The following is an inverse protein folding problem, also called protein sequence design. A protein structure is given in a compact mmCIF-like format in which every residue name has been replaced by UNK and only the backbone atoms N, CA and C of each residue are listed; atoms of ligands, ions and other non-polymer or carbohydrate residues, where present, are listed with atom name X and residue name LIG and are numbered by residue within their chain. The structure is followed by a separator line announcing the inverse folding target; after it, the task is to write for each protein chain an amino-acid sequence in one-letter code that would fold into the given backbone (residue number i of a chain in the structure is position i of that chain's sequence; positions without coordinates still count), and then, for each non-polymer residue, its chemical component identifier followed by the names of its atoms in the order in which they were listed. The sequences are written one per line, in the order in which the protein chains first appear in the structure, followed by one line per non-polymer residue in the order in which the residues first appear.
data_IF_038422164215
#
_entry.id   IF_038422164215
#
_cell.length_a   1.000
_cell.length_b   1.000
_cell.length_c   1.000
_cell.angle_alpha   90.00
_cell.angle_beta   90.00
_cell.angle_gamma   90.00
#
_symmetry.space_group_name_H-M   'P 1'
#
loop_
_entity.id
_entity.type
_entity.pdbx_description
1 polymer ?
#
# COMPACT_ATOMS: atom_id res chain seq x y z
N UNK A 1 -33.36 41.65 11.24
CA UNK A 1 -33.41 40.10 10.86
C UNK A 1 -33.91 40.00 9.73
N UNK A 2 -33.13 39.92 8.94
CA UNK A 2 -34.23 39.61 7.34
C UNK A 2 -33.66 37.79 7.08
N UNK A 3 -34.92 37.17 6.76
CA UNK A 3 -35.09 36.06 6.63
C UNK A 3 -35.67 35.51 5.28
N UNK A 4 -34.48 35.28 4.24
CA UNK A 4 -35.54 34.58 3.11
C UNK A 4 -35.33 33.00 3.06
N UNK A 5 -36.54 32.60 2.64
CA UNK A 5 -36.98 30.51 2.48
C UNK A 5 -36.80 30.21 1.03
N UNK A 6 -36.41 29.43 0.59
CA UNK A 6 -36.75 28.89 -1.06
C UNK A 6 -37.33 27.71 -0.69
N UNK A 7 -38.84 27.74 -1.26
CA UNK A 7 -39.35 26.81 -1.28
C UNK A 7 -39.07 25.56 -2.30
N UNK A 8 -38.26 25.70 -3.49
CA UNK A 8 -37.80 24.99 -3.92
C UNK A 8 -35.85 24.19 -3.84
N UNK A 9 -35.76 24.77 -2.66
CA UNK A 9 -34.21 23.98 -1.31
C UNK A 9 -34.78 22.54 -1.21
N UNK A 10 -33.68 21.66 -1.64
CA UNK A 10 -33.88 20.28 -1.17
C UNK A 10 -33.99 20.39 0.29
N UNK A 11 -33.93 21.24 1.28
CA UNK A 11 -33.86 21.71 2.75
C UNK A 11 -35.58 21.91 3.04
N UNK A 12 -35.36 21.41 4.07
CA UNK A 12 -37.17 21.84 4.69
C UNK A 12 -36.98 23.42 4.84
N UNK A 13 -38.05 23.62 5.49
CA UNK A 13 -38.63 25.30 5.90
C UNK A 13 -37.70 25.80 7.51
N UNK A 14 -38.38 24.54 7.95
CA UNK A 14 -37.68 24.48 9.32
C UNK A 14 -36.09 24.93 9.20
N UNK A 15 -35.78 23.65 9.13
CA UNK A 15 -34.13 23.46 8.59
C UNK A 15 -33.54 25.23 7.72
N UNK A 16 -34.05 25.52 6.94
CA UNK A 16 -33.36 26.57 6.35
C UNK A 16 -33.73 28.09 7.33
N UNK A 17 -34.82 28.23 8.34
CA UNK A 17 -35.18 28.74 9.15
C UNK A 17 -34.38 29.18 10.14
N UNK A 18 -33.85 27.72 10.97
CA UNK A 18 -33.14 27.53 12.01
C UNK A 18 -31.61 28.09 11.62
N UNK A 19 -30.93 27.35 10.22
CA UNK A 19 -29.71 27.90 9.99
C UNK A 19 -29.28 29.59 9.63
N UNK A 20 -30.43 30.03 9.24
CA UNK A 20 -30.47 31.11 9.07
C UNK A 20 -30.36 32.18 10.14
N UNK A 21 -31.43 32.31 11.00
CA UNK A 21 -31.17 32.62 12.25
C UNK A 21 -30.20 32.51 13.29
N UNK A 22 -29.20 30.81 13.39
CA UNK A 22 -28.39 30.74 13.68
C UNK A 22 -27.18 30.80 13.05
N UNK A 23 -27.23 31.41 11.59
CA UNK A 23 -26.05 32.30 10.95
C UNK A 23 -25.83 33.75 11.54
N UNK A 24 -26.95 34.37 11.96
CA UNK A 24 -26.99 35.57 11.95
C UNK A 24 -26.82 36.23 13.36
N UNK A 25 -26.72 35.02 14.19
CA UNK A 25 -26.61 34.73 16.00
C UNK A 25 -25.18 35.29 15.91
N UNK A 26 -24.57 33.79 15.26
CA UNK A 26 -23.50 33.40 15.37
C UNK A 26 -22.11 34.12 14.23
N UNK A 27 -23.06 35.24 13.01
CA UNK A 27 -21.92 36.77 12.70
C UNK A 27 -22.33 38.02 13.56
N UNK A 28 -22.96 37.78 14.28
CA UNK A 28 -23.23 38.85 15.37
C UNK A 28 -23.83 40.18 14.63
N UNK A 29 -24.95 39.94 14.26
CA UNK A 29 -25.84 40.58 13.09
C UNK A 29 -27.20 40.59 13.95
N UNK A 30 -27.48 39.36 14.98
CA UNK A 30 -28.52 39.83 16.02
C UNK A 30 -27.60 39.34 17.57
N UNK A 31 -27.29 40.52 18.19
CA UNK A 31 -26.75 41.23 19.23
C UNK A 31 -27.78 39.67 20.39
N UNK A 32 -26.77 39.57 21.19
CA UNK A 32 -26.68 38.73 22.33
C UNK A 32 -27.77 39.75 23.36
N UNK A 33 -28.90 38.73 23.89
CA UNK A 33 -29.53 39.97 24.77
C UNK A 33 -30.94 40.16 23.93
N UNK A 34 -30.81 40.22 22.14
CA UNK A 34 -32.20 41.12 21.67
C UNK A 34 -32.97 39.97 22.24
N UNK A 35 -33.80 40.69 21.84
CA UNK A 35 -35.34 39.67 21.81
C UNK A 35 -35.58 39.30 20.14
N UNK A 36 -35.90 38.06 19.82
CA UNK A 36 -36.29 37.56 18.67
C UNK A 36 -38.26 37.56 18.41
N UNK A 37 -38.42 37.96 17.28
CA UNK A 37 -39.74 37.40 17.15
C UNK A 37 -40.70 36.76 17.52
N UNK A 38 -42.10 36.77 18.20
CA UNK A 38 -42.92 35.75 18.68
C UNK A 38 -43.20 34.55 17.41
N UNK A 39 -43.25 33.23 17.62
CA UNK A 39 -43.49 32.12 16.92
C UNK A 39 -44.70 32.52 16.67
N UNK A 40 -45.74 33.40 16.33
CA UNK A 40 -46.37 33.62 15.78
C UNK A 40 -46.68 34.91 14.77
N UNK A 41 -45.44 35.90 15.44
CA UNK A 41 -45.11 36.97 14.60
C UNK A 41 -44.10 36.13 13.01
N UNK A 42 -43.36 35.10 13.11
CA UNK A 42 -42.47 34.84 12.45
C UNK A 42 -43.48 33.39 11.35
N UNK A 43 -44.67 33.40 12.05
CA UNK A 43 -45.32 32.52 11.08
C UNK A 43 -46.34 33.20 9.90
N UNK A 44 -46.90 34.31 10.28
CA UNK A 44 -47.32 35.33 9.66
C UNK A 44 -46.29 36.58 8.66
N UNK A 45 -45.07 36.44 9.21
CA UNK A 45 -44.06 37.44 8.47
C UNK A 45 -43.65 35.97 6.89
N UNK A 46 -43.18 35.27 7.60
CA UNK A 46 -42.63 34.29 6.72
C UNK A 46 -43.93 33.41 5.97
N UNK A 47 -45.04 32.88 6.07
CA UNK A 47 -45.94 32.71 5.64
C UNK A 47 -45.92 31.00 6.25
N UNK A 48 -45.32 30.70 7.04
CA UNK A 48 -45.27 29.44 7.16
C UNK A 48 -46.38 28.75 8.44
N UNK A 49 -45.75 27.29 8.63
CA UNK A 49 -46.55 26.48 9.67
C UNK A 49 -46.16 26.48 10.99
N UNK A 50 -46.91 26.96 12.44
CA UNK A 50 -46.29 27.33 13.35
C UNK A 50 -45.16 25.94 13.94
N UNK A 51 -45.24 24.61 13.45
CA UNK A 51 -44.72 23.48 13.65
C UNK A 51 -43.11 24.02 13.29
N UNK A 52 -43.48 24.55 11.94
CA UNK A 52 -42.19 24.96 11.50
C UNK A 52 -41.30 25.68 11.74
N UNK A 53 -41.53 26.36 12.71
CA UNK A 53 -40.95 27.70 13.44
C UNK A 53 -40.36 27.20 14.66
N UNK A 54 -42.03 26.83 15.76
CA UNK A 54 -41.37 25.77 17.05
C UNK A 54 -40.04 24.78 16.60
N UNK A 55 -40.01 24.30 15.55
CA UNK A 55 -39.16 23.02 15.42
C UNK A 55 -37.54 24.19 15.61
N UNK A 56 -37.67 25.04 14.64
CA UNK A 56 -36.37 25.62 14.51
C UNK A 56 -35.76 26.66 15.68
N UNK A 57 -37.17 27.39 16.51
CA UNK A 57 -36.73 27.81 18.24
C UNK A 57 -35.94 26.61 18.94
N UNK A 58 -36.70 25.17 18.69
CA UNK A 58 -36.01 24.75 19.66
C UNK A 58 -35.06 23.76 19.94
N UNK A 59 -34.64 23.95 18.32
CA UNK A 59 -33.27 23.74 18.05
C UNK A 59 -32.25 24.64 18.42
N UNK A 60 -32.60 26.18 17.82
CA UNK A 60 -32.29 26.97 18.51
C UNK A 60 -31.46 27.35 20.22
N UNK A 61 -32.46 26.43 20.81
CA UNK A 61 -32.69 26.46 22.07
C UNK A 61 -31.79 25.08 22.78
N UNK A 62 -31.82 23.94 21.96
CA UNK A 62 -31.30 22.87 22.30
C UNK A 62 -29.62 23.19 22.05
N UNK A 63 -29.32 24.61 21.24
CA UNK A 63 -28.01 24.47 20.70
C UNK A 63 -27.98 26.04 21.92
N UNK A 64 -28.22 26.02 23.07
CA UNK A 64 -28.17 27.13 23.93
C UNK A 64 -28.06 28.85 23.04
N UNK A 65 -28.34 28.76 21.98
CA UNK A 65 -28.19 29.90 21.40
C UNK A 65 -29.20 30.82 21.76
N UNK A 66 -30.49 30.61 21.98
CA UNK A 66 -31.14 31.23 22.52
C UNK A 66 -31.88 30.53 24.04
N UNK A 67 -32.30 31.65 24.79
CA UNK A 67 -33.23 31.06 26.04
C UNK A 67 -34.81 31.23 26.05
N UNK A 68 -35.31 31.48 26.76
CA UNK A 68 -36.89 31.22 27.03
C UNK A 68 -36.84 32.07 28.11
N UNK A 69 -37.76 33.18 28.00
CA UNK A 69 -38.25 34.00 29.19
C UNK A 69 -40.15 33.90 29.39
N UNK A 70 -40.22 33.37 30.30
CA UNK A 70 -41.74 32.53 30.91
C UNK A 70 -42.57 34.17 30.64
N UNK A 71 -43.33 34.09 29.68
CA UNK A 71 -44.81 35.33 29.57
C UNK A 71 -43.54 36.49 28.36
N UNK A 72 -42.58 36.24 28.62
CA UNK A 72 -41.65 37.10 27.76
C UNK A 72 -41.18 36.91 25.81
N UNK A 73 -40.93 36.07 26.05
CA UNK A 73 -40.48 34.73 24.88
C UNK A 73 -39.44 34.46 24.65
N UNK A 74 -38.62 34.53 23.23
CA UNK A 74 -37.43 34.07 23.20
C UNK A 74 -35.97 35.00 22.66
N UNK A 75 -35.07 35.08 23.69
CA UNK A 75 -33.78 36.16 23.48
C UNK A 75 -32.53 35.32 23.09
N UNK A 76 -31.54 36.00 22.56
CA UNK A 76 -30.04 35.65 21.75
C UNK A 76 -29.18 35.70 22.89
N UNK A 77 -29.03 33.79 23.33
CA UNK A 77 -27.68 33.77 24.32
C UNK A 77 -26.65 34.76 24.50
N UNK A 78 -25.80 34.84 25.25
CA UNK A 78 -24.47 35.50 25.39
C UNK A 78 -23.42 34.78 25.13
N UNK A 79 -23.34 34.81 24.01
CA UNK A 79 -22.29 33.81 23.37
C UNK A 79 -20.51 34.67 23.11
N UNK A 80 -19.83 34.60 22.92
CA UNK A 80 -18.84 34.73 22.61
C UNK A 80 -18.24 34.60 21.28
N UNK A 81 -18.67 35.39 20.20
CA UNK A 81 -18.72 34.94 18.61
C UNK A 81 -17.45 34.53 18.40
N UNK A 82 -17.50 33.54 17.54
CA UNK A 82 -16.65 32.82 16.27
C UNK A 82 -15.63 34.07 15.82
N UNK A 83 -14.90 34.54 16.11
CA UNK A 83 -13.91 34.90 15.36
C UNK A 83 -13.28 34.16 13.88
N UNK A 84 -14.06 34.26 13.27
CA UNK A 84 -14.32 33.47 11.92
C UNK A 84 -13.75 34.53 10.87
N UNK A 85 -12.29 34.47 10.18
CA UNK A 85 -11.94 34.99 9.18
C UNK A 85 -13.11 34.12 8.04
N UNK A 86 -13.59 34.19 7.04
CA UNK A 86 -13.70 33.63 5.95
C UNK A 86 -12.84 32.27 5.59
N UNK A 87 -13.14 30.68 5.99
CA UNK A 87 -11.96 30.22 5.49
C UNK A 87 -12.51 29.31 4.18
N UNK A 88 -11.87 30.45 2.86
CA UNK A 88 -11.78 29.33 1.67
C UNK A 88 -10.94 28.28 2.03
N UNK A 89 -12.14 27.09 1.51
CA UNK A 89 -11.70 25.70 1.49
C UNK A 89 -10.08 25.75 0.55
N UNK A 90 -8.97 25.83 0.79
CA UNK A 90 -8.11 25.66 0.10
C UNK A 90 -8.25 23.94 -1.31
N UNK A 91 -8.46 24.80 -2.34
CA UNK A 91 -8.10 23.94 -3.33
C UNK A 91 -6.91 23.40 -3.48
N UNK A 92 -6.51 21.98 -3.07
CA UNK A 92 -5.49 21.10 -2.87
C UNK A 92 -5.32 20.86 -4.30
N UNK A 93 -4.48 21.09 -5.36
CA UNK A 93 -3.97 20.57 -6.37
C UNK A 93 -3.02 19.19 -6.17
N UNK A 94 -3.59 17.93 -6.35
CA UNK A 94 -2.90 17.06 -6.37
C UNK A 94 -1.89 17.16 -7.45
N UNK A 95 -0.60 16.76 -6.91
CA UNK A 95 0.76 16.76 -7.54
C UNK A 95 0.23 15.81 -8.80
N UNK A 96 0.45 16.29 -10.20
CA UNK A 96 0.09 15.28 -11.11
C UNK A 96 1.03 13.97 -11.06
N UNK A 97 0.54 12.34 -10.80
CA UNK A 97 1.66 11.48 -10.97
C UNK A 97 2.24 11.34 -12.68
N UNK A 98 3.44 11.16 -12.86
CA UNK A 98 4.26 11.00 -14.04
C UNK A 98 3.79 9.58 -13.99
N UNK A 99 2.75 9.13 -15.20
CA UNK A 99 2.72 7.72 -15.53
C UNK A 99 3.66 7.61 -16.77
N UNK A 100 4.21 6.34 -16.03
CA UNK A 100 5.18 5.93 -16.76
C UNK A 100 4.45 4.41 -17.95
N UNK A 101 5.47 4.33 -18.70
CA UNK A 101 4.74 3.30 -19.62
C UNK A 101 6.19 2.13 -19.25
N UNK A 102 5.09 0.67 -19.28
CA UNK A 102 5.28 -0.76 -19.02
C UNK A 102 6.07 -0.11 -17.85
N UNK A 103 5.30 0.12 -16.79
CA UNK A 103 5.37 0.04 -15.10
C UNK A 103 5.54 -1.11 -14.32
N UNK A 104 6.12 -1.04 -13.18
CA UNK A 104 6.53 -1.96 -12.56
C UNK A 104 5.09 -1.87 -11.52
N UNK A 105 4.52 -2.93 -11.26
CA UNK A 105 3.77 -3.58 -10.18
C UNK A 105 2.33 -3.68 -10.93
N UNK A 106 2.20 -2.88 -12.01
CA UNK A 106 1.17 -3.57 -12.36
C UNK A 106 0.80 -5.22 -13.02
N UNK A 107 -0.39 -5.64 -13.17
CA UNK A 107 -0.27 -7.01 -13.37
C UNK A 107 -1.71 -6.70 -14.20
N UNK A 108 -1.66 -7.69 -15.07
CA UNK A 108 -3.07 -8.52 -15.63
C UNK A 108 -4.16 -8.46 -15.00
N UNK A 109 -5.21 -8.06 -14.77
CA UNK A 109 -6.48 -8.43 -13.61
C UNK A 109 -7.32 -9.07 -14.03
N UNK A 110 -7.20 -9.34 -15.90
CA UNK A 110 -8.21 -9.85 -16.38
C UNK A 110 -7.86 -11.18 -16.13
N UNK A 111 -6.61 -11.97 -15.55
CA UNK A 111 -6.59 -13.12 -15.33
C UNK A 111 -7.64 -13.36 -14.43
N UNK A 112 -7.43 -12.49 -13.02
CA UNK A 112 -7.87 -12.86 -11.70
C UNK A 112 -9.52 -14.07 -12.05
N UNK A 113 -9.77 -14.62 -11.52
CA UNK A 113 -10.88 -15.74 -11.16
C UNK A 113 -11.61 -14.88 -10.63
N UNK A 114 -12.69 -13.69 -11.11
CA UNK A 114 -13.17 -13.13 -10.40
C UNK A 114 -14.99 -13.71 -10.28
N UNK A 115 -15.15 -14.90 -10.90
CA UNK A 115 -16.62 -16.02 -10.37
C UNK A 115 -16.13 -16.30 -9.50
N UNK A 116 -14.96 -17.00 -9.33
CA UNK A 116 -14.78 -18.16 -7.89
C UNK A 116 -14.65 -16.70 -6.58
N UNK A 117 -13.91 -15.69 -6.81
CA UNK A 117 -13.91 -14.98 -5.29
C UNK A 117 -15.56 -14.51 -4.98
N UNK A 118 -16.65 -14.00 -6.38
CA UNK A 118 -17.91 -13.62 -5.85
C UNK A 118 -18.42 -14.92 -5.46
N UNK A 119 -18.36 -16.39 -5.85
CA UNK A 119 -18.81 -17.47 -4.68
C UNK A 119 -18.52 -17.81 -3.46
N UNK A 120 -17.21 -17.35 -3.54
CA UNK A 120 -16.22 -17.29 -2.08
C UNK A 120 -16.96 -16.30 -1.22
N UNK A 121 -17.34 -15.19 -1.74
CA UNK A 121 -17.47 -14.03 -1.22
C UNK A 121 -19.10 -13.98 -0.60
N UNK A 122 -20.21 -14.76 -1.06
CA UNK A 122 -21.29 -15.07 -0.71
C UNK A 122 -21.48 -15.62 0.66
N UNK A 123 -20.54 -16.99 0.46
CA UNK A 123 -20.52 -17.66 1.66
C UNK A 123 -19.89 -17.29 2.86
N UNK A 124 -19.03 -16.54 2.91
CA UNK A 124 -18.31 -15.67 3.87
C UNK A 124 -20.04 -14.92 4.28
N UNK A 125 -20.26 -14.05 3.62
CA UNK A 125 -20.86 -13.20 4.19
C UNK A 125 -22.13 -13.81 4.88
N UNK A 126 -22.49 -14.99 4.40
CA UNK A 126 -23.68 -15.98 5.44
C UNK A 126 -23.11 -16.12 6.81
N UNK A 127 -22.00 -15.75 6.71
CA UNK A 127 -21.54 -16.11 8.37
C UNK A 127 -21.82 -15.31 9.68
N UNK A 128 -22.33 -15.42 10.59
CA UNK A 128 -22.81 -14.81 11.80
C UNK A 128 -22.21 -13.91 12.82
N UNK A 129 -21.15 -14.61 12.70
CA UNK A 129 -19.88 -13.85 13.57
C UNK A 129 -18.72 -12.50 12.39
N UNK A 130 -19.52 -12.58 11.26
CA UNK A 130 -18.67 -12.25 10.57
C UNK A 130 -18.03 -10.69 10.45
N UNK A 131 -19.20 -9.74 11.61
CA UNK A 131 -19.34 -8.41 11.40
C UNK A 131 -18.72 -8.17 12.37
N UNK A 132 -18.19 -8.65 13.98
CA UNK A 132 -17.26 -8.59 15.45
C UNK A 132 -15.94 -8.37 14.56
N UNK A 133 -15.16 -7.89 15.88
CA UNK A 133 -13.83 -7.64 15.53
C UNK A 133 -13.07 -8.81 15.54
N UNK A 134 -12.13 -8.87 14.28
CA UNK A 134 -11.57 -10.57 14.46
C UNK A 134 -9.88 -10.53 15.41
N UNK A 135 -9.61 -11.42 15.42
CA UNK A 135 -8.08 -11.79 15.84
C UNK A 135 -6.88 -10.30 15.45
N UNK A 136 -6.11 -9.87 16.32
CA UNK A 136 -5.22 -9.11 15.94
C UNK A 136 -4.21 -9.47 15.70
N UNK A 137 -3.73 -10.64 15.28
CA UNK A 137 -2.78 -11.43 14.26
C UNK A 137 -3.19 -11.52 12.98
N UNK A 138 -4.12 -11.72 12.62
CA UNK A 138 -5.35 -11.67 11.39
C UNK A 138 -6.24 -13.39 12.00
N UNK A 139 -7.11 -13.10 11.07
CA UNK A 139 -7.86 -14.58 11.32
C UNK A 139 -6.73 -15.58 11.09
N UNK A 140 -7.36 -16.80 12.28
CA UNK A 140 -6.77 -18.14 12.43
C UNK A 140 -6.95 -18.66 11.38
N UNK A 141 -8.32 -18.70 10.09
CA UNK A 141 -7.75 -19.93 9.02
C UNK A 141 -7.06 -18.87 7.80
N UNK A 142 -6.95 -17.76 7.86
CA UNK A 142 -5.99 -17.76 6.98
C UNK A 142 -4.38 -17.26 7.21
N UNK A 143 -4.10 -17.20 8.33
CA UNK A 143 -2.73 -17.74 9.02
C UNK A 143 -2.38 -19.24 8.82
N UNK A 144 -3.27 -19.90 9.25
CA UNK A 144 -2.63 -21.83 8.70
C UNK A 144 -2.74 -21.69 7.50
N UNK A 145 -3.94 -21.48 6.42
CA UNK A 145 -3.58 -21.42 5.06
C UNK A 145 -2.45 -20.60 4.44
N UNK A 146 -2.09 -19.77 5.06
CA UNK A 146 -0.57 -18.89 4.68
C UNK A 146 0.63 -20.35 5.23
N UNK A 147 0.56 -20.83 6.41
CA UNK A 147 1.25 -21.30 6.86
C UNK A 147 1.58 -22.69 5.71
N UNK A 148 0.52 -23.28 5.48
CA UNK A 148 0.96 -24.26 4.67
C UNK A 148 1.22 -24.01 3.49
N UNK A 149 0.38 -23.22 2.53
CA UNK A 149 0.95 -22.29 1.50
C UNK A 149 2.57 -22.13 1.22
N UNK A 150 3.18 -21.24 2.23
CA UNK A 150 4.46 -20.96 2.60
C UNK A 150 5.45 -22.16 2.82
N UNK A 151 5.18 -23.18 3.79
CA UNK A 151 5.66 -24.06 4.05
C UNK A 151 6.34 -24.89 2.48
N UNK A 152 4.80 -25.23 2.07
CA UNK A 152 5.00 -25.92 0.62
C UNK A 152 5.88 -24.95 -0.15
N UNK A 153 5.70 -24.27 -0.69
CA UNK A 153 5.80 -23.40 -1.76
C UNK A 153 6.98 -22.22 -1.84
N UNK A 154 7.99 -22.00 -0.22
CA UNK A 154 9.08 -21.39 -0.01
C UNK A 154 10.17 -22.35 1.09
N UNK A 155 9.41 -22.92 1.77
CA UNK A 155 10.49 -23.93 2.66
C UNK A 155 10.11 -23.42 4.30
N UNK A 156 9.34 -21.97 3.97
CA UNK A 156 9.15 -21.48 5.47
C UNK A 156 8.44 -22.03 6.69
N UNK A 157 9.37 -22.04 7.49
CA UNK A 157 9.34 -23.04 8.82
C UNK A 157 9.00 -21.95 10.04
N UNK A 158 7.71 -22.52 10.25
CA UNK A 158 6.63 -21.10 11.41
C UNK A 158 5.74 -21.73 11.68
N UNK A 159 5.31 -21.33 13.38
CA UNK A 159 3.73 -21.74 13.84
C UNK A 159 3.25 -21.18 13.06
N UNK A 160 2.19 -20.86 13.19
CA UNK A 160 0.74 -20.29 13.17
C UNK A 160 0.85 -18.76 13.66
N UNK A 161 1.07 -18.94 15.22
CA UNK A 161 1.37 -17.70 15.78
C UNK A 161 2.46 -16.86 15.59
N UNK A 162 3.58 -17.15 14.63
CA UNK A 162 4.54 -16.47 14.16
C UNK A 162 3.99 -16.01 13.06
N UNK A 163 2.63 -15.88 12.49
CA UNK A 163 2.37 -15.49 11.13
C UNK A 163 1.56 -13.95 11.21
N UNK A 164 1.68 -12.76 11.11
CA UNK A 164 0.64 -11.27 11.40
C UNK A 164 0.53 -10.86 9.72
N UNK A 165 -0.46 -10.95 9.82
CA UNK A 165 -1.49 -9.93 8.58
C UNK A 165 -1.49 -8.75 8.68
N UNK A 166 -1.20 -7.72 7.58
CA UNK A 166 -1.42 -6.28 7.08
C UNK A 166 -1.37 -6.41 6.23
N UNK A 167 -2.27 -4.49 5.46
CA UNK A 167 -2.53 -3.58 4.81
C UNK A 167 -1.62 -4.31 3.54
N UNK A 168 0.03 -3.91 3.97
CA UNK A 168 0.86 -3.36 2.77
C UNK A 168 2.43 -4.12 3.45
N UNK A 169 3.43 -4.70 2.70
CA UNK A 169 4.44 -4.34 3.02
C UNK A 169 5.39 -3.32 4.08
N UNK A 170 4.67 -2.03 3.58
CA UNK A 170 5.28 -1.06 4.05
C UNK A 170 4.56 -0.66 5.75
N UNK A 171 3.52 -1.26 5.65
CA UNK A 171 3.09 -1.54 6.60
C UNK A 171 3.29 -2.36 8.08
N UNK A 172 3.78 -3.71 7.38
CA UNK A 172 4.41 -4.40 8.31
C UNK A 172 5.82 -4.36 8.85
N UNK A 173 6.38 -3.17 7.26
CA UNK A 173 7.82 -2.80 8.07
C UNK A 173 7.87 -1.78 9.40
N UNK A 174 7.06 -0.75 9.01
CA UNK A 174 6.97 0.09 10.33
C UNK A 174 6.96 -0.97 11.41
N UNK A 175 5.80 -1.85 11.29
CA UNK A 175 6.06 -2.66 12.91
C UNK A 175 7.25 -3.48 13.13
N UNK A 176 8.34 -3.99 12.08
CA UNK A 176 8.76 -4.55 12.32
C UNK A 176 9.89 -3.66 12.78
N UNK A 177 10.00 -2.39 12.52
CA UNK A 177 11.12 -1.41 13.06
C UNK A 177 10.56 -0.95 14.30
N UNK A 178 9.16 -0.50 14.61
CA UNK A 178 8.89 -0.99 16.14
C UNK A 178 9.31 -1.55 16.93
N UNK A 179 9.09 -3.19 16.82
CA UNK A 179 9.24 -4.75 17.33
C UNK A 179 11.28 -4.08 17.22
N UNK A 180 11.87 -3.93 16.75
CA UNK A 180 13.55 -3.97 17.01
C UNK A 180 13.72 -2.65 17.48
N UNK A 181 12.96 -1.53 18.18
CA UNK A 181 12.89 -0.34 19.03
C UNK A 181 13.68 0.50 18.48
N UNK A 182 13.39 0.54 16.95
CA UNK A 182 14.07 1.82 15.61
C UNK A 182 15.44 1.67 15.53
N UNK A 183 16.00 0.92 15.09
CA UNK A 183 17.40 0.08 14.81
C UNK A 183 17.69 1.23 13.47
N UNK A 184 19.31 1.38 13.60
CA UNK A 184 19.71 1.72 11.70
C UNK A 184 19.55 0.35 10.82
N UNK A 185 19.35 0.69 9.51
CA UNK A 185 19.54 -0.52 8.91
C UNK A 185 20.27 -0.48 7.93
N UNK A 186 20.57 -1.46 7.00
CA UNK A 186 21.16 -1.44 5.70
C UNK A 186 20.37 -1.64 4.66
N UNK A 187 20.04 -1.40 3.71
CA UNK A 187 18.69 -1.26 2.44
C UNK A 187 20.11 -1.39 1.49
N UNK A 188 19.56 -2.28 0.50
CA UNK A 188 19.84 -2.66 -1.15
C UNK A 188 20.24 -1.36 -1.68
N UNK A 189 21.01 -0.86 -2.61
CA UNK A 189 21.35 -0.18 -3.34
C UNK A 189 21.89 -0.35 -4.92
N UNK A 190 20.86 -0.63 -6.15
CA UNK A 190 19.41 -0.04 -6.13
C UNK A 190 18.89 -1.04 -5.09
N UNK A 191 17.46 -0.43 -4.77
CA UNK A 191 16.81 -0.78 -3.80
C UNK A 191 15.08 -0.65 -4.04
N UNK A 192 14.27 -0.98 -3.39
CA UNK A 192 12.97 -1.09 -3.29
C UNK A 192 12.66 0.57 -2.96
N UNK A 193 11.86 1.31 -3.43
CA UNK A 193 11.98 2.67 -2.54
C UNK A 193 10.95 3.21 -1.50
N UNK A 194 10.42 2.12 -1.30
CA UNK A 194 9.27 1.80 -0.18
C UNK A 194 10.11 2.20 1.38
N UNK A 195 10.93 1.03 1.12
CA UNK A 195 11.84 0.82 2.72
C UNK A 195 13.12 2.20 2.79
N UNK A 196 13.18 2.84 1.80
CA UNK A 196 13.82 4.14 2.19
C UNK A 196 12.60 5.13 2.84
N UNK A 197 11.61 5.21 2.31
CA UNK A 197 10.33 5.87 2.47
C UNK A 197 10.34 5.46 3.91
N UNK A 198 10.07 4.50 4.29
CA UNK A 198 9.46 4.25 5.56
C UNK A 198 10.30 4.48 6.69
N UNK A 199 11.82 4.25 6.47
CA UNK A 199 12.87 4.76 6.90
C UNK A 199 12.82 6.23 7.22
N UNK A 200 12.38 6.93 6.08
CA UNK A 200 12.41 8.27 6.57
C UNK A 200 11.22 9.35 7.02
N UNK A 201 10.04 8.54 6.86
CA UNK A 201 8.85 8.73 7.77
C UNK A 201 9.23 8.38 9.51
N UNK A 202 9.75 7.15 9.54
CA UNK A 202 10.30 7.32 10.97
C UNK A 202 11.51 7.62 11.42
N UNK A 203 11.76 8.75 10.64
CA UNK A 203 13.08 9.49 10.98
C UNK A 203 14.36 8.72 11.10
N UNK A 204 14.68 7.31 11.19
CA UNK A 204 15.44 6.24 10.92
C UNK A 204 16.58 6.46 9.95
N UNK A 205 17.87 6.49 10.57
CA UNK A 205 19.04 6.30 9.38
C UNK A 205 19.23 4.70 9.15
N UNK A 206 19.69 5.24 7.92
CA UNK A 206 20.02 3.86 7.16
C UNK A 206 21.42 4.30 6.38
N UNK A 207 22.25 3.24 6.18
CA UNK A 207 23.28 2.72 5.12
C UNK A 207 22.86 2.15 3.19
N UNK A 208 23.75 1.89 2.84
CA UNK A 208 23.65 1.21 1.28
C UNK A 208 24.32 0.21 1.44
N UNK A 209 23.89 -0.94 1.01
CA UNK A 209 24.78 -1.75 0.26
C UNK A 209 24.57 -2.12 -1.39
N UNK A 210 26.23 -2.24 -1.74
CA UNK A 210 25.58 -2.11 -3.31
C UNK A 210 24.90 -3.76 -3.76
N UNK A 211 24.59 -3.59 -4.59
CA UNK A 211 24.07 -5.09 -5.44
C UNK A 211 24.78 -5.04 -7.00
N UNK A 212 25.03 -6.80 -6.79
CA UNK A 212 26.19 -6.96 -8.03
C UNK A 212 25.03 -8.16 -8.85
N UNK A 213 25.52 -8.35 -9.71
CA UNK A 213 24.77 -9.42 -10.18
C UNK A 213 24.34 -11.18 -9.87
N UNK A 214 25.16 -11.20 -8.75
CA UNK A 214 24.50 -12.52 -7.33
C UNK A 214 23.74 -12.12 -6.34
N UNK A 215 23.03 -10.57 -6.05
CA UNK A 215 22.56 -9.84 -5.04
C UNK A 215 23.22 -9.07 -4.27
N UNK A 216 22.91 -8.54 -3.15
CA UNK A 216 23.67 -7.82 -2.21
C UNK A 216 25.20 -8.15 -1.56
N UNK A 217 25.93 -7.32 -2.11
CA UNK A 217 27.30 -7.06 -1.49
C UNK A 217 27.63 -7.34 0.47
N UNK A 218 27.89 -8.16 0.33
CA UNK A 218 28.00 -8.88 2.02
C UNK A 218 29.62 -8.18 2.81
N UNK A 219 30.57 -7.80 1.62
CA UNK A 219 31.41 -6.79 2.70
C UNK A 219 30.83 -5.57 2.66
N UNK A 220 29.71 -5.01 1.95
CA UNK A 220 29.33 -3.69 2.36
C UNK A 220 28.70 -4.02 3.69
N UNK A 221 27.84 -4.95 3.52
CA UNK A 221 26.43 -5.19 5.06
C UNK A 221 27.60 -5.49 6.17
N UNK A 222 28.70 -6.03 6.23
CA UNK A 222 29.55 -6.20 7.28
C UNK A 222 30.42 -4.78 7.58
N UNK A 223 30.69 -4.38 6.81
CA UNK A 223 31.47 -3.01 6.93
C UNK A 223 30.49 -1.98 7.38
N UNK A 224 29.10 -2.09 7.16
CA UNK A 224 27.95 -1.40 7.88
C UNK A 224 27.83 -1.21 9.28
N UNK A 225 27.63 -2.91 9.50
CA UNK A 225 27.68 -3.53 11.15
C UNK A 225 26.45 -3.22 11.80
N UNK A 226 24.93 -3.10 10.56
CA UNK A 226 23.66 -2.31 11.16
C UNK A 226 23.09 -3.48 11.81
N UNK A 227 22.50 -3.58 12.73
CA UNK A 227 21.55 -4.31 13.57
C UNK A 227 20.18 -4.76 12.78
N UNK A 228 19.99 -4.56 11.49
CA UNK A 228 19.00 -5.07 10.84
C UNK A 228 19.06 -4.66 8.86
N UNK A 229 19.39 -5.91 8.40
CA UNK A 229 19.46 -5.84 7.21
C UNK A 229 18.60 -6.19 6.08
N UNK A 230 17.45 -5.11 5.34
CA UNK A 230 16.53 -4.91 4.49
C UNK A 230 17.14 -5.93 3.39
N UNK A 231 16.36 -7.07 2.61
CA UNK A 231 16.89 -7.37 1.47
C UNK A 231 15.59 -8.12 0.45
N UNK A 232 15.63 -8.51 -0.76
CA UNK A 232 14.58 -8.85 -1.57
C UNK A 232 15.73 -10.19 -2.27
N UNK A 233 15.88 -11.28 -1.72
CA UNK A 233 17.08 -12.36 -2.17
C UNK A 233 16.64 -13.16 -3.31
N UNK A 234 14.98 -13.21 -3.13
CA UNK A 234 14.70 -14.14 -4.48
C UNK A 234 14.15 -13.71 -5.68
N UNK A 235 14.46 -12.26 -5.93
CA UNK A 235 14.56 -11.58 -7.02
C UNK A 235 14.79 -9.80 -6.80
N UNK A 236 15.92 -9.73 -6.84
CA UNK A 236 16.36 -8.26 -6.03
C UNK A 236 15.33 -7.24 -6.96
N UNK A 237 15.12 -6.32 -6.47
CA UNK A 237 14.61 -4.71 -7.07
C UNK A 237 15.67 -4.11 -7.07
N UNK A 238 15.67 -3.50 -8.29
CA UNK A 238 14.74 -3.52 -9.25
C UNK A 238 15.93 -4.55 -10.54
N UNK A 239 17.21 -4.92 -9.80
CA UNK A 239 17.74 -5.60 -10.58
C UNK A 239 17.72 -6.99 -11.56
N UNK A 240 16.71 -7.40 -10.27
CA UNK A 240 16.51 -9.10 -11.05
C UNK A 240 17.50 -10.19 -10.66
N UNK A 241 18.83 -9.83 -9.89
CA UNK A 241 19.17 -10.75 -9.43
C UNK A 241 18.91 -11.70 -8.63
N UNK A 242 19.46 -12.77 -8.37
CA UNK A 242 19.09 -14.03 -7.21
C UNK A 242 20.08 -13.56 -6.16
N UNK A 243 19.72 -13.84 -5.15
CA UNK A 243 20.91 -13.99 -3.93
C UNK A 243 21.38 -15.85 -4.27
N UNK A 244 22.57 -15.85 -4.36
CA UNK A 244 23.15 -17.47 -4.57
C UNK A 244 23.01 -18.01 -2.81
N UNK A 245 22.72 -19.33 -2.90
CA UNK A 245 22.96 -20.20 -1.84
C UNK A 245 23.82 -19.84 -0.76
N UNK A 246 25.35 -19.98 -1.42
CA UNK A 246 26.44 -19.35 -0.51
C UNK A 246 26.42 -18.31 0.06
N UNK A 247 25.88 -16.78 -0.39
CA UNK A 247 25.55 -15.62 0.16
C UNK A 247 24.88 -15.44 1.24
N UNK A 248 23.46 -16.71 0.89
CA UNK A 248 22.58 -16.69 1.85
C UNK A 248 22.96 -17.20 3.28
N UNK A 249 24.02 -18.56 2.81
CA UNK A 249 24.65 -19.24 3.85
C UNK A 249 25.52 -18.03 4.45
N UNK A 250 26.13 -17.40 3.97
CA UNK A 250 26.98 -16.41 4.63
C UNK A 250 26.48 -15.50 5.58
N UNK A 251 25.19 -14.99 5.09
CA UNK A 251 24.65 -13.86 5.53
C UNK A 251 24.11 -14.46 6.58
N UNK A 252 23.32 -15.84 6.45
CA UNK A 252 22.95 -15.84 7.51
C UNK A 252 23.60 -16.11 9.20
N UNK A 253 24.99 -16.91 8.47
CA UNK A 253 25.73 -16.89 9.56
C UNK A 253 26.40 -15.59 10.53
N UNK A 254 26.72 -14.63 9.35
CA UNK A 254 27.10 -13.25 9.77
C UNK A 254 25.92 -12.73 10.73
N UNK A 255 24.21 -13.03 10.42
CA UNK A 255 23.72 -12.75 11.13
C UNK A 255 23.25 -13.24 12.79
N UNK A 256 23.75 -14.37 12.56
CA UNK A 256 23.96 -15.42 14.11
C UNK A 256 25.45 -14.73 14.84
N UNK A 257 26.15 -14.66 14.35
CA UNK A 257 27.58 -13.97 14.99
C UNK A 257 27.45 -12.76 15.51
N UNK A 258 26.91 -11.83 14.39
CA UNK A 258 26.90 -10.26 15.34
C UNK A 258 25.34 -9.67 15.40
N UNK A 259 24.50 -10.61 16.10
CA UNK A 259 23.22 -9.91 16.82
C UNK A 259 22.39 -9.80 15.69
N UNK A 260 22.62 -9.83 14.58
CA UNK A 260 21.64 -9.33 13.03
C UNK A 260 20.43 -9.64 12.45
N UNK A 261 19.43 -8.75 12.78
CA UNK A 261 18.29 -9.43 12.01
C UNK A 261 17.97 -9.16 10.58
N UNK A 262 17.91 -10.32 9.71
CA UNK A 262 17.40 -9.96 8.59
C UNK A 262 15.89 -10.03 7.79
N UNK A 263 15.46 -8.70 7.28
CA UNK A 263 14.30 -8.63 6.59
C UNK A 263 14.59 -8.78 5.28
N UNK A 264 13.74 -10.24 5.21
CA UNK A 264 13.67 -10.74 3.84
C UNK A 264 12.55 -9.87 2.92
N UNK A 265 12.05 -9.59 2.04
CA UNK A 265 10.98 -9.12 1.34
C UNK A 265 11.18 -10.04 0.22
N UNK A 266 10.03 -10.38 0.16
CA UNK A 266 10.07 -11.85 -0.62
C UNK A 266 8.73 -11.62 -1.44
N UNK A 267 8.58 -10.49 -2.37
CA UNK A 267 7.27 -9.88 -3.16
C UNK A 267 6.71 -10.73 -4.37
N UNK A 268 7.75 -11.39 -5.54
CA UNK A 268 7.17 -12.05 -6.68
C UNK A 268 8.02 -13.41 -6.81
N UNK A 269 8.62 -13.83 -5.73
CA UNK A 269 9.02 -15.18 -5.90
C UNK A 269 8.16 -16.50 -6.47
N UNK A 270 7.02 -16.38 -6.46
CA UNK A 270 6.03 -17.00 -7.39
C UNK A 270 6.56 -17.74 -8.88
N UNK A 271 7.23 -16.31 -9.61
CA UNK A 271 6.81 -16.15 -10.76
C UNK A 271 8.28 -16.32 -11.14
N UNK A 272 8.96 -17.53 -10.79
CA UNK A 272 10.28 -17.91 -11.80
C UNK A 272 9.86 -18.83 -12.72
N UNK A 273 10.80 -18.85 -13.79
CA UNK A 273 10.35 -19.15 -14.69
C UNK A 273 11.50 -20.37 -15.49
N UNK A 274 12.63 -20.28 -14.41
CA UNK A 274 13.83 -21.57 -15.43
C UNK A 274 14.50 -21.76 -12.91
N UNK A 275 14.81 -23.32 -13.57
CA UNK A 275 15.43 -23.75 -12.61
C UNK A 275 14.54 -23.80 -11.49
N UNK A 276 14.93 -24.72 -10.21
CA UNK A 276 14.43 -24.97 -9.36
C UNK A 276 14.19 -23.41 -8.06
N UNK A 277 12.71 -23.46 -7.51
CA UNK A 277 13.07 -22.76 -6.33
C UNK A 277 14.50 -22.57 -5.52
N UNK A 278 14.94 -21.64 -5.20
CA UNK A 278 15.75 -21.40 -3.74
C UNK A 278 14.80 -21.39 -2.54
N UNK A 279 15.40 -22.13 -1.92
CA UNK A 279 14.46 -21.99 -0.44
C UNK A 279 14.39 -20.64 -0.01
N UNK A 280 13.54 -20.37 0.92
CA UNK A 280 13.49 -18.48 1.45
C UNK A 280 14.64 -18.60 2.79
N UNK A 281 15.34 -17.28 2.77
CA UNK A 281 16.25 -16.90 4.00
C UNK A 281 15.49 -17.69 5.10
N UNK A 282 14.21 -17.38 5.76
CA UNK A 282 13.80 -17.66 6.71
C UNK A 282 13.80 -19.55 6.77
N UNK A 283 13.27 -20.29 5.74
CA UNK A 283 13.63 -21.16 5.83
C UNK A 283 14.69 -21.90 5.91
N UNK A 284 15.63 -21.20 6.03
CA UNK A 284 17.26 -22.24 5.83
C UNK A 284 17.72 -21.51 7.30
N UNK A 285 16.91 -20.70 7.82
CA UNK A 285 17.80 -20.07 8.85
C UNK A 285 17.28 -20.91 10.51
N UNK A 286 17.86 -21.08 11.01
CA UNK A 286 17.84 -22.33 12.20
C UNK A 286 18.01 -20.93 13.58
N UNK A 287 18.07 -20.21 13.51
CA UNK A 287 18.92 -19.42 14.66
C UNK A 287 17.70 -18.03 14.87
N UNK A 288 16.75 -17.97 14.59
CA UNK A 288 15.52 -17.00 14.87
C UNK A 288 15.87 -15.56 14.70
N UNK A 289 16.71 -15.22 13.15
CA UNK A 289 17.78 -14.00 12.71
C UNK A 289 16.76 -13.36 11.41
N UNK A 290 15.89 -14.26 10.83
CA UNK A 290 15.02 -13.79 9.64
C UNK A 290 13.63 -13.04 10.04
N UNK A 291 13.44 -12.10 9.45
CA UNK A 291 11.92 -11.79 9.73
C UNK A 291 11.65 -12.18 7.81
N UNK A 292 10.46 -12.99 7.34
CA UNK A 292 9.87 -13.10 6.18
C UNK A 292 9.18 -12.23 6.27
N UNK A 293 8.97 -11.48 5.31
CA UNK A 293 8.01 -10.44 4.67
C UNK A 293 7.46 -10.98 3.23
N UNK A 294 5.75 -11.10 2.73
CA UNK A 294 5.48 -11.41 1.78
C UNK A 294 4.07 -10.39 1.17
N UNK A 295 3.66 -10.28 -0.07
CA UNK A 295 2.41 -9.59 -0.74
C UNK A 295 1.67 -10.71 -1.59
N UNK A 296 0.32 -10.37 -1.47
CA UNK A 296 -0.73 -11.14 -2.33
C UNK A 296 -1.01 -10.08 -3.33
N UNK A 297 0.08 -8.52 -3.69
CA UNK A 297 -1.27 -7.83 -4.36
C UNK A 297 -0.43 -8.44 -5.75
N UNK A 298 1.25 -9.13 -5.92
CA UNK A 298 1.25 -9.30 -7.27
C UNK A 298 0.96 -10.94 -7.42
N UNK A 299 0.73 -11.73 -6.61
CA UNK A 299 0.57 -12.75 -7.06
C UNK A 299 -1.12 -12.98 -7.09
N UNK A 300 -1.68 -12.16 -6.51
CA UNK A 300 -3.21 -11.63 -6.81
C UNK A 300 -3.83 -10.71 -7.65
N UNK A 301 -4.37 -9.61 -7.26
CA UNK A 301 -4.75 -8.42 -7.31
C UNK A 301 -3.67 -7.43 -6.54
N UNK A 302 -3.40 -6.10 -7.00
CA UNK A 302 -3.40 -5.12 -6.05
C UNK A 302 -3.89 -4.36 -5.42
N UNK A 303 -5.17 -4.27 -5.84
CA UNK A 303 -6.48 -3.51 -4.46
C UNK A 303 -6.95 -4.64 -3.18
N UNK A 304 -6.23 -5.91 -3.67
CA UNK A 304 -6.68 -6.69 -1.81
C UNK A 304 -5.76 -6.13 -0.80
N UNK A 305 -4.64 -5.66 -1.16
CA UNK A 305 -4.29 -5.01 0.25
C UNK A 305 -3.86 -6.15 1.56
N UNK A 306 -3.37 -7.01 1.14
CA UNK A 306 -3.17 -7.91 2.22
C UNK A 306 -1.64 -8.56 2.21
N UNK A 307 -1.21 -8.76 3.29
CA UNK A 307 0.46 -9.04 3.12
C UNK A 307 0.86 -9.79 4.30
N UNK A 308 1.74 -10.88 4.40
CA UNK A 308 1.82 -10.76 5.49
C UNK A 308 3.18 -11.07 6.40
N UNK A 309 3.37 -11.23 7.46
CA UNK A 309 4.95 -11.25 8.03
C UNK A 309 5.08 -12.53 8.83
N UNK A 310 6.17 -13.26 8.64
CA UNK A 310 6.57 -14.55 10.55
C UNK A 310 7.15 -13.71 10.36
N UNK A 311 7.81 -13.61 11.93
CA UNK A 311 8.53 -13.00 12.87
C UNK A 311 8.87 -14.41 13.88
N UNK A 312 10.40 -14.03 13.88
CA UNK A 312 11.13 -14.83 15.04
C UNK A 312 10.40 -15.06 16.30
N UNK A 313 10.43 -15.92 17.38
CA UNK A 313 9.33 -16.17 18.78
C UNK A 313 9.68 -14.98 19.57
N UNK A 314 10.45 -14.27 19.46
CA UNK A 314 10.69 -13.40 20.50
C UNK A 314 10.01 -12.10 19.85
N UNK A 315 10.49 -11.96 18.55
CA UNK A 315 9.22 -10.71 17.93
C UNK A 315 8.16 -11.08 18.14
N UNK A 316 7.59 -12.21 17.95
CA UNK A 316 6.07 -12.29 17.94
C UNK A 316 5.70 -12.36 19.62
N UNK A 317 6.55 -12.57 20.65
CA UNK A 317 5.95 -12.32 21.40
C UNK A 317 5.71 -11.05 22.08
N UNK A 318 6.76 -10.16 21.51
CA UNK A 318 6.64 -8.74 21.55
C UNK A 318 5.36 -7.61 20.90
N UNK A 319 5.27 -8.68 19.78
CA UNK A 319 3.75 -8.13 19.10
C UNK A 319 2.56 -8.54 19.60
N UNK A 320 2.33 -9.54 20.55
CA UNK A 320 1.38 -9.54 21.35
C UNK A 320 1.39 -9.21 22.23
N UNK A 321 2.35 -8.04 23.15
CA UNK A 321 2.35 -8.01 23.99
C UNK A 321 2.56 -6.52 24.31
N UNK A 322 2.96 -6.02 22.76
CA UNK A 322 2.49 -4.57 22.35
C UNK A 322 1.12 -4.39 21.95
N UNK A 323 0.01 -5.41 21.63
CA UNK A 323 -1.27 -5.50 21.47
C UNK A 323 -0.79 -4.40 19.70
N UNK A 324 -0.45 -4.93 19.13
CA UNK A 324 -0.22 -4.43 17.78
C UNK A 324 -1.62 -4.90 16.64
N UNK A 325 -2.16 -4.59 15.64
CA UNK A 325 -3.26 -5.04 15.04
C UNK A 325 -2.77 -5.01 14.05
N UNK A 326 -4.06 -6.13 13.56
CA UNK A 326 -4.52 -6.14 11.69
C UNK A 326 -5.25 -5.55 11.71
N UNK A 327 -5.08 -4.56 10.10
CA UNK A 327 -5.74 -3.36 9.90
C UNK A 327 -6.39 -4.27 8.73
N UNK A 328 -6.51 -5.39 7.91
CA UNK A 328 -6.82 -6.12 7.02
C UNK A 328 -9.00 -6.68 7.26
N UNK A 329 -10.08 -6.21 6.64
CA UNK A 329 -10.80 -6.57 6.85
C UNK A 329 -11.14 -8.42 7.45
N UNK A 330 -11.91 -8.67 7.97
CA UNK A 330 -12.16 -10.23 8.26
C UNK A 330 -12.66 -10.67 7.02
N UNK A 331 -13.46 -9.96 6.35
CA UNK A 331 -14.24 -10.35 5.24
C UNK A 331 -13.23 -11.11 4.07
N UNK A 332 -12.31 -9.84 3.87
CA UNK A 332 -11.41 -10.03 3.05
C UNK A 332 -10.40 -10.92 3.42
N UNK A 333 -9.95 -11.06 4.69
CA UNK A 333 -9.01 -12.29 5.20
C UNK A 333 -9.94 -13.75 5.12
N UNK A 334 -11.23 -13.65 5.21
CA UNK A 334 -11.66 -15.21 5.53
C UNK A 334 -11.90 -15.74 3.40
N UNK A 335 -12.16 -14.48 2.89
CA UNK A 335 -12.21 -15.26 1.51
C UNK A 335 -10.66 -15.24 0.98
N UNK A 336 -9.79 -14.98 0.94
CA UNK A 336 -8.29 -15.38 1.03
C UNK A 336 -7.81 -16.67 1.69
N UNK A 337 -8.57 -16.45 3.03
CA UNK A 337 -7.92 -18.36 3.57
C UNK A 337 -8.74 -19.37 2.62
N UNK A 338 -10.36 -19.08 2.41
CA UNK A 338 -10.46 -20.18 1.39
C UNK A 338 -10.11 -20.60 0.04
N UNK A 339 -9.95 -19.15 -0.53
CA UNK A 339 -9.02 -19.07 -2.14
C UNK A 339 -7.76 -19.95 -2.00
N UNK A 340 -6.87 -19.91 -0.60
CA UNK A 340 -5.92 -20.94 -0.51
C UNK A 340 -6.12 -21.93 -0.14
N UNK A 341 -6.79 -22.46 0.89
CA UNK A 341 -7.33 -23.52 1.16
C UNK A 341 -7.96 -24.83 0.47
N UNK A 342 -8.76 -23.86 -0.64
CA UNK A 342 -9.88 -25.00 -1.32
C UNK A 342 -8.63 -24.65 -3.08
N UNK A 343 -6.93 -24.42 -2.62
CA UNK A 343 -6.06 -24.51 -3.99
C UNK A 343 -6.26 -23.66 -4.69
N UNK A 344 -7.34 -22.79 -5.13
CA UNK A 344 -7.26 -21.78 -5.95
C UNK A 344 -6.20 -21.30 -6.30
N UNK A 345 -5.72 -19.93 -5.04
CA UNK A 345 -4.22 -19.71 -5.32
C UNK A 345 -3.11 -20.42 -6.18
N UNK A 346 -2.74 -21.63 -5.95
CA UNK A 346 -2.00 -22.46 -6.64
C UNK A 346 -2.95 -22.74 -8.40
N UNK A 347 -3.60 -23.03 -8.36
CA UNK A 347 -3.78 -23.00 -9.70
C UNK A 347 -3.94 -21.77 -10.67
N UNK A 348 -4.13 -20.68 -9.83
CA UNK A 348 -3.93 -19.27 -10.40
C UNK A 348 -2.47 -19.02 -10.55
N UNK A 349 -1.36 -19.06 -9.28
CA UNK A 349 -0.15 -18.92 -9.48
C UNK A 349 0.12 -19.46 -11.21
N UNK A 350 -0.28 -20.94 -10.85
CA UNK A 350 0.55 -22.19 -11.90
C UNK A 350 0.20 -21.46 -13.67
N UNK A 351 -1.23 -20.61 -13.84
CA UNK A 351 -1.78 -20.07 -15.24
C UNK A 351 -0.92 -18.93 -15.50
N UNK A 352 -0.56 -17.75 -14.43
CA UNK A 352 0.23 -16.78 -14.28
C UNK A 352 0.99 -16.79 -14.49
N UNK A 353 2.42 -17.68 -14.07
CA UNK A 353 3.49 -18.22 -14.36
C UNK A 353 3.28 -18.21 -15.85
N UNK A 354 2.72 -19.49 -16.49
CA UNK A 354 2.68 -19.53 -17.90
C UNK A 354 2.98 -18.66 -18.99
N UNK A 355 1.89 -18.09 -18.21
CA UNK A 355 1.17 -16.96 -19.48
C UNK A 355 2.75 -15.95 -19.23
N UNK A 356 3.22 -15.10 -17.67
CA UNK A 356 4.58 -14.57 -18.17
C UNK A 356 5.42 -14.96 -18.35
N UNK A 357 5.69 -16.28 -18.41
CA UNK A 357 6.70 -16.88 -18.71
C UNK A 357 6.75 -17.05 -20.21
N UNK A 358 6.04 -16.93 -20.77
CA UNK A 358 5.43 -16.98 -21.89
C UNK A 358 6.06 -15.52 -22.93
N UNK A 359 5.39 -14.84 -22.15
CA UNK A 359 5.59 -12.97 -22.57
C UNK A 359 6.88 -12.94 -22.71
N UNK A 360 7.72 -12.85 -21.29
CA UNK A 360 9.34 -13.05 -21.29
C UNK A 360 10.13 -13.44 -22.13
N UNK A 361 10.26 -14.79 -22.55
CA UNK A 361 10.55 -15.69 -23.31
C UNK A 361 10.56 -14.86 -24.54
N UNK A 362 8.95 -14.38 -25.24
CA UNK A 362 8.84 -13.97 -26.76
C UNK A 362 9.57 -12.69 -26.69
N UNK A 363 9.70 -11.25 -25.70
CA UNK A 363 10.37 -10.40 -25.49
C UNK A 363 11.68 -10.22 -25.43
N UNK A 364 12.12 -11.31 -24.54
CA UNK A 364 13.84 -11.33 -24.75
C UNK A 364 14.31 -12.12 -26.09
N UNK A 365 13.74 -13.39 -27.05
CA UNK A 365 13.95 -13.49 -27.98
C UNK A 365 13.84 -12.57 -29.13
N UNK A 366 12.93 -11.64 -28.95
CA UNK A 366 12.92 -10.58 -30.11
C UNK A 366 13.96 -9.50 -29.55
N UNK A 367 14.32 -9.27 -28.53
CA UNK A 367 15.34 -8.55 -28.36
C UNK A 367 16.32 -8.97 -29.07
N UNK A 368 16.87 -10.66 -28.70
CA UNK A 368 18.45 -10.92 -29.02
C UNK A 368 18.15 -11.01 -30.27
N UNK A 369 17.47 -11.28 -31.29
CA UNK A 369 17.38 -11.09 -32.44
C UNK A 369 17.35 -10.58 -33.42
N UNK A 370 16.66 -8.73 -32.89
CA UNK A 370 17.13 -8.10 -33.54
C UNK A 370 18.01 -6.79 -32.89
N UNK A 371 18.10 -7.09 -32.04
CA UNK A 371 19.40 -6.13 -31.30
C UNK A 371 20.19 -6.32 -30.18
N UNK A 372 21.50 -7.17 -31.42
CA UNK A 372 22.69 -7.97 -29.94
C UNK A 372 23.61 -7.08 -29.66
N UNK A 373 23.08 -6.38 -29.42
CA UNK A 373 24.18 -5.19 -29.06
C UNK A 373 23.14 -4.87 -27.19
N UNK A 374 22.44 -5.22 -27.01
CA UNK A 374 21.75 -4.71 -25.78
C UNK A 374 21.95 -6.10 -24.81
N UNK A 375 22.06 -5.51 -23.37
CA UNK A 375 21.61 -7.24 -22.41
C UNK A 375 20.65 -7.06 -21.32
N UNK A 376 20.40 -8.20 -21.35
CA UNK A 376 18.93 -8.18 -20.07
C UNK A 376 19.29 -9.18 -19.24
N UNK A 377 18.82 -8.43 -17.74
CA UNK A 377 19.13 -9.40 -16.84
C UNK A 377 17.78 -9.37 -15.92
N UNK A 378 17.88 -10.39 -14.97
CA UNK A 378 16.24 -10.23 -14.35
C UNK A 378 15.45 -11.32 -15.61
N UNK A 379 15.49 -11.82 -16.69
CA UNK A 379 14.79 -12.33 -17.18
C UNK A 379 13.94 -13.88 -16.87
N UNK A 380 14.89 -14.25 -16.09
CA UNK A 380 14.81 -16.03 -15.21
C UNK A 380 13.52 -15.89 -14.25
N UNK A 381 13.28 -14.52 -13.34
CA UNK A 381 12.08 -14.58 -12.80
C UNK A 381 11.62 -13.55 -12.46
N UNK A 382 10.15 -13.24 -11.83
CA UNK A 382 9.27 -11.83 -11.57
C UNK A 382 8.69 -11.35 -12.90
N UNK A 383 8.12 -10.30 -12.69
CA UNK A 383 7.38 -9.46 -13.76
C UNK A 383 7.73 -8.49 -14.58
N UNK A 384 9.50 -8.46 -14.16
CA UNK A 384 10.20 -7.14 -15.12
C UNK A 384 11.43 -7.84 -15.22
N UNK A 385 12.49 -6.72 -16.20
CA UNK A 385 13.20 -7.16 -16.13
C UNK A 385 14.37 -5.95 -16.69
N UNK A 386 15.45 -5.78 -16.45
CA UNK A 386 17.09 -5.13 -16.97
C UNK A 386 17.14 -4.89 -18.26
N UNK A 387 16.97 -3.88 -19.31
CA UNK A 387 17.29 -4.16 -20.52
C UNK A 387 18.27 -2.70 -20.36
N UNK A 388 19.68 -3.18 -20.60
CA UNK A 388 20.72 -2.02 -20.73
C UNK A 388 21.85 -2.12 -22.10
N UNK A 389 21.83 -1.07 -22.23
CA UNK A 389 22.41 -0.53 -23.54
C UNK A 389 23.80 -0.09 -23.69
N UNK A 390 25.15 -1.12 -23.12
CA UNK A 390 26.37 -1.00 -23.45
C UNK A 390 26.69 0.40 -23.56
N UNK A 391 27.60 1.44 -23.01
CA UNK A 391 28.64 2.66 -23.75
C UNK A 391 27.46 3.21 -24.37
N UNK A 392 26.45 3.88 -23.53
CA UNK A 392 25.22 4.40 -24.48
C UNK A 392 24.26 4.98 -23.17
N UNK A 393 24.88 6.33 -23.27
CA UNK A 393 23.54 7.07 -22.12
C UNK A 393 22.28 7.17 -22.81
N UNK A 394 21.14 6.52 -21.97
CA UNK A 394 19.66 6.22 -22.86
C UNK A 394 18.84 7.75 -21.45
N UNK A 395 19.78 8.45 -21.07
CA UNK A 395 18.41 9.14 -20.11
C UNK A 395 17.22 9.87 -20.95
N UNK A 396 17.97 10.59 -22.08
CA UNK A 396 17.15 11.66 -22.48
C UNK A 396 15.75 10.40 -23.48
N UNK A 397 16.54 9.56 -24.11
CA UNK A 397 15.23 8.55 -24.67
C UNK A 397 13.91 8.07 -23.57
N UNK A 398 14.65 7.97 -22.55
CA UNK A 398 14.07 6.93 -21.30
C UNK A 398 13.19 7.91 -21.02
N UNK A 399 13.15 9.37 -20.85
CA UNK A 399 12.85 10.23 -20.50
C UNK A 399 11.28 10.52 -21.33
N UNK A 400 11.59 10.54 -22.85
CA UNK A 400 10.98 10.53 -24.02
C UNK A 400 10.09 9.98 -24.33
N UNK A 401 10.16 8.68 -24.07
CA UNK A 401 9.46 7.35 -23.98
C UNK A 401 8.58 6.83 -22.83
N UNK A 402 8.51 7.69 -21.63
CA UNK A 402 8.17 7.80 -20.07
C UNK A 402 8.61 6.24 -19.63
N UNK A 403 9.80 5.95 -19.44
CA UNK A 403 9.88 4.54 -19.54
C UNK A 403 10.84 4.96 -17.80
N UNK A 404 10.84 3.88 -17.27
CA UNK A 404 11.69 3.98 -16.04
C UNK A 404 13.01 3.82 -15.77
N UNK A 405 13.74 4.79 -15.94
CA UNK A 405 15.40 4.34 -15.45
C UNK A 405 15.41 3.60 -14.41
N UNK A 406 16.98 2.98 -14.29
CA UNK A 406 17.45 1.89 -12.87
C UNK A 406 17.74 3.25 -12.06
N UNK A 407 18.34 4.39 -12.31
CA UNK A 407 18.57 5.16 -11.11
C UNK A 407 17.35 5.64 -10.71
N UNK A 408 16.50 6.16 -11.13
CA UNK A 408 14.71 6.09 -10.13
C UNK A 408 14.85 5.15 -8.66
N UNK A 409 15.51 4.26 -8.43
CA UNK A 409 15.81 3.04 -7.26
C UNK A 409 17.60 3.43 -7.17
N UNK A 410 18.14 4.30 -7.46
CA UNK A 410 19.27 3.87 -6.59
C UNK A 410 19.65 5.75 -6.13
N UNK A 411 20.88 5.61 -5.34
CA UNK A 411 20.74 6.77 -4.52
C UNK A 411 21.76 7.87 -4.96
N UNK A 412 22.41 6.95 -6.57
CA UNK A 412 23.76 7.75 -7.41
C UNK A 412 22.93 7.29 -8.77
N UNK A 413 23.60 8.44 -9.55
CA UNK A 413 23.43 8.15 -11.00
C UNK A 413 24.16 7.40 -11.58
N UNK A 414 24.52 5.80 -11.30
CA UNK A 414 25.35 5.39 -12.00
C UNK A 414 25.12 4.38 -13.18
N UNK A 415 23.13 4.51 -13.58
CA UNK A 415 22.85 3.21 -14.28
C UNK A 415 21.91 4.25 -15.80
N UNK A 416 22.92 4.84 -16.62
CA UNK A 416 22.80 5.81 -17.52
C UNK A 416 22.61 5.15 -18.91
N UNK A 417 23.32 3.88 -18.66
CA UNK A 417 22.73 3.00 -20.05
C UNK A 417 21.67 1.98 -19.24
N UNK A 418 20.52 2.11 -18.54
CA UNK A 418 19.82 0.76 -17.74
C UNK A 418 18.30 1.50 -18.11
N UNK A 419 17.61 0.33 -18.33
CA UNK A 419 15.48 1.44 -18.12
C UNK A 419 15.46 -0.14 -17.83
N UNK A 420 14.08 -0.25 -16.75
CA UNK A 420 13.40 -1.24 -16.15
C UNK A 420 12.27 -1.48 -16.93
N UNK A 421 12.17 -2.55 -17.32
CA UNK A 421 10.59 -3.04 -18.31
C UNK A 421 9.89 -3.51 -17.33
N UNK A 422 8.99 -3.42 -17.40
CA UNK A 422 7.47 -3.84 -16.42
C UNK A 422 6.63 -5.04 -18.05
N UNK A 423 6.32 -6.19 -16.94
CA UNK A 423 5.88 -6.61 -18.27
C UNK A 423 4.28 -7.18 -18.09
N UNK A 424 4.00 -6.91 -16.74
CA UNK A 424 2.66 -7.40 -15.81
C UNK A 424 1.09 -7.20 -17.08
N UNK A 425 1.31 -5.90 -17.18
CA UNK A 425 -0.31 -5.44 -17.90
C UNK A 425 0.02 -5.23 -19.56
N UNK A 426 0.59 -5.02 -20.29
CA UNK A 426 0.58 -4.65 -21.45
C UNK A 426 0.86 -5.79 -22.29
N UNK A 427 0.30 -6.02 -23.35
CA UNK A 427 0.30 -7.22 -24.47
C UNK A 427 1.70 -7.33 -25.07
N UNK A 428 2.59 -8.81 -25.46
CA UNK A 428 4.20 -8.94 -25.74
C UNK A 428 3.63 -7.93 -27.10
N UNK A 429 3.09 -7.85 -28.10
CA UNK A 429 2.84 -6.98 -28.93
C UNK A 429 3.32 -5.56 -28.82
N UNK A 430 2.43 -5.10 -27.90
CA UNK A 430 3.04 -3.50 -27.51
C UNK A 430 3.88 -3.24 -26.59
N UNK A 431 4.43 -4.31 -25.71
CA UNK A 431 5.46 -4.32 -25.15
C UNK A 431 7.10 -3.87 -26.40
N UNK A 432 6.86 -4.93 -27.41
CA UNK A 432 7.73 -5.23 -27.93
C UNK A 432 7.83 -3.57 -29.23
N UNK A 433 6.65 -3.28 -29.55
CA UNK A 433 6.44 -1.91 -30.26
C UNK A 433 7.37 -0.78 -29.72
N UNK A 434 7.06 -0.58 -28.58
CA UNK A 434 7.27 0.27 -27.57
C UNK A 434 9.02 -0.23 -27.35
N UNK A 435 9.43 -1.13 -27.29
CA UNK A 435 10.58 -1.39 -27.23
C UNK A 435 11.54 -1.05 -28.67
N UNK A 436 11.25 -1.43 -29.48
CA UNK A 436 11.26 -1.23 -31.42
C UNK A 436 11.81 0.31 -31.27
N UNK A 437 10.90 1.17 -30.89
CA UNK A 437 10.63 2.58 -31.20
C UNK A 437 11.64 3.34 -30.16
N UNK A 438 11.75 2.93 -29.18
CA UNK A 438 12.95 3.30 -28.08
C UNK A 438 14.27 2.95 -28.42
N UNK A 439 14.75 1.48 -29.17
CA UNK A 439 15.85 1.44 -29.33
C UNK A 439 16.48 1.37 -30.81
N UNK A 440 15.37 1.71 -31.57
CA UNK A 440 15.69 2.70 -32.81
C UNK A 440 16.48 3.99 -32.86
N UNK A 441 15.81 4.69 -31.85
CA UNK A 441 16.23 6.10 -31.27
C UNK A 441 17.51 6.24 -30.79
N UNK A 442 17.68 5.20 -30.24
CA UNK A 442 19.70 4.50 -29.87
C UNK A 442 20.56 4.00 -30.80
N UNK A 443 20.09 3.36 -31.77
CA UNK A 443 20.93 2.85 -32.37
C UNK A 443 20.66 3.06 -34.12
N UNK A 444 19.79 3.50 -34.49
CA UNK A 444 19.66 4.31 -35.40
C UNK A 444 20.05 5.87 -35.62
#
# INVERSE_FOLDING_TARGET
MYIKLDAKSDKSLYEQLYQEIRSQILKGEIKSNVKLPSKRQLQMDLNISMTTVERAYNQLLDEDLVYSVEKSGFYVSEIDLLKTTPKELPHIDKPQQKVFKLALGTIDTSIVQRDVIKQISREVFDQDDLLNPGENSGEYELRKAISDYLHFNRGVSCSIDQIFIGPSTESLLQQVLFLLDYPKVTIENPGYPVVKKVISHLKLTHDIARVDHDGIDLDDVISNNNPVVHITPSHQFPSGAVLSLKKRIQLLNYALENDVYIVEDDYDSEFRYTGKPLPSLQGLDQNDRTIYMSTFSKSLYPSLRLSVMVLPKSLSEKYYSEKLSCNVSRQMQNIVARYISEGYLNRHINRVRKIYSGKMRDITDWLRKNYSAVDVDGEHTGMHFVLRCPDRDISEPVDKYNLISKNNYSVHNYFNDSVIIGIGEESTEEIIRTLNEFLKEIYE
#
